data_IF_496860379499
#
_entry.id   IF_496860379499
#
_cell.length_a   1.000
_cell.length_b   1.000
_cell.length_c   1.000
_cell.angle_alpha   90.00
_cell.angle_beta   90.00
_cell.angle_gamma   90.00
#
_symmetry.space_group_name_H-M   'P 1'
#
loop_
_entity.id
_entity.type
_entity.pdbx_description
1 polymer ?
#
# COMPACT_ATOMS: atom_id res chain seq x y z
N UNK A 1 -0.51 -9.37 -3.31
CA UNK A 1 0.52 -9.30 -4.90
C UNK A 1 -0.14 -8.75 -5.91
N UNK A 2 0.83 -8.01 -7.08
CA UNK A 2 0.89 -7.13 -8.27
C UNK A 2 1.07 -8.22 -9.27
N UNK A 3 0.39 -8.23 -10.64
CA UNK A 3 0.63 -8.91 -11.65
C UNK A 3 0.39 -8.21 -12.98
N UNK A 4 1.38 -8.58 -13.44
CA UNK A 4 1.69 -7.58 -15.31
C UNK A 4 0.70 -8.40 -16.14
N UNK A 5 -1.06 -8.80 -15.61
CA UNK A 5 -1.87 -9.68 -16.69
C UNK A 5 -2.89 -8.48 -17.09
N UNK A 6 -3.04 -8.62 -18.82
CA UNK A 6 -3.85 -7.82 -19.06
C UNK A 6 -5.47 -8.56 -18.62
N UNK A 7 -6.04 -7.55 -18.08
CA UNK A 7 -7.32 -7.30 -17.10
C UNK A 7 -8.17 -8.72 -17.21
N UNK A 8 -7.73 -10.20 -16.20
CA UNK A 8 -8.65 -10.83 -16.59
C UNK A 8 -9.85 -10.83 -16.71
N UNK A 9 -11.05 -10.83 -17.32
CA UNK A 9 -12.06 -10.97 -18.49
C UNK A 9 -13.16 -11.32 -16.87
N UNK A 10 -13.10 -9.74 -16.74
CA UNK A 10 -13.88 -9.32 -15.27
C UNK A 10 -15.66 -9.94 -15.21
N UNK A 11 -16.26 -10.11 -17.04
CA UNK A 11 -17.01 -10.41 -17.37
C UNK A 11 -17.42 -12.16 -17.03
N UNK A 12 -16.57 -12.91 -16.83
CA UNK A 12 -16.85 -14.01 -16.67
C UNK A 12 -16.97 -14.62 -14.91
N UNK A 13 -16.32 -13.83 -14.08
CA UNK A 13 -16.35 -14.16 -12.45
C UNK A 13 -16.94 -13.25 -11.83
N UNK A 14 -17.92 -11.97 -12.42
CA UNK A 14 -18.82 -10.74 -11.52
C UNK A 14 -17.94 -10.52 -10.45
N UNK A 15 -16.46 -10.35 -10.65
CA UNK A 15 -15.53 -9.58 -9.71
C UNK A 15 -16.01 -8.31 -9.78
N UNK A 16 -16.11 -7.55 -8.81
CA UNK A 16 -16.38 -5.87 -9.08
C UNK A 16 -14.58 -5.89 -9.13
N UNK A 17 -15.00 -4.72 -10.02
CA UNK A 17 -13.75 -4.19 -10.71
C UNK A 17 -13.76 -2.66 -11.11
N UNK A 18 -12.28 -2.41 -10.85
CA UNK A 18 -12.84 -0.73 -11.63
C UNK A 18 -10.90 -0.02 -11.65
N UNK A 19 -10.97 0.93 -12.03
CA UNK A 19 -9.91 1.79 -11.82
C UNK A 19 -9.36 2.50 -10.72
N UNK A 20 -8.43 2.29 -10.04
CA UNK A 20 -8.42 3.39 -9.35
C UNK A 20 -7.16 4.12 -9.50
N UNK A 21 -6.85 5.58 -9.36
CA UNK A 21 -6.15 6.74 -9.60
C UNK A 21 -5.58 7.29 -8.31
N UNK A 22 -4.47 6.93 -8.03
CA UNK A 22 -3.84 7.54 -6.85
C UNK A 22 -3.50 9.13 -7.12
N UNK A 23 -3.23 9.65 -7.62
CA UNK A 23 -3.02 10.83 -7.70
C UNK A 23 -4.36 11.92 -7.95
N UNK A 24 -5.16 11.31 -8.44
CA UNK A 24 -7.01 12.05 -8.74
C UNK A 24 -7.40 11.85 -6.30
N UNK A 25 -7.18 10.89 -6.34
CA UNK A 25 -6.99 10.79 -4.38
C UNK A 25 -6.69 12.05 -3.86
N UNK A 26 -5.53 12.07 -4.31
CA UNK A 26 -4.18 12.60 -3.36
C UNK A 26 -5.10 14.13 -3.95
N UNK A 27 -5.13 14.81 -4.90
CA UNK A 27 -5.11 16.23 -5.37
C UNK A 27 -6.40 16.42 -4.86
N UNK A 28 -7.86 15.46 -4.68
CA UNK A 28 -8.87 16.02 -4.22
C UNK A 28 -8.97 15.53 -2.67
N UNK A 29 -7.62 14.79 -1.79
CA UNK A 29 -7.74 14.79 -0.21
C UNK A 29 -6.81 16.34 -0.13
N UNK A 30 -6.14 16.88 -1.03
CA UNK A 30 -5.42 18.23 -1.03
C UNK A 30 -6.45 19.14 -0.69
N UNK A 31 -7.61 19.23 -1.64
CA UNK A 31 -8.95 20.10 -1.81
C UNK A 31 -9.55 20.19 -0.92
N UNK A 32 -9.97 18.83 0.06
CA UNK A 32 -10.86 18.77 0.89
C UNK A 32 -10.01 19.33 2.22
N UNK A 33 -8.39 19.37 2.34
CA UNK A 33 -7.75 19.56 3.72
C UNK A 33 -7.75 21.47 3.69
N UNK A 34 -7.42 21.79 1.85
CA UNK A 34 -7.57 23.26 1.82
C UNK A 34 -9.10 23.74 1.90
N UNK A 35 -10.35 23.15 1.65
CA UNK A 35 -12.08 23.63 2.32
C UNK A 35 -11.39 23.52 3.89
N UNK A 36 -11.02 22.94 4.70
CA UNK A 36 -11.22 22.45 5.83
C UNK A 36 -10.02 23.27 7.15
N UNK A 37 -8.72 23.67 6.34
CA UNK A 37 -8.05 24.13 7.09
C UNK A 37 -7.38 25.28 6.29
N UNK A 38 -8.11 25.70 5.32
CA UNK A 38 -7.90 27.20 4.46
C UNK A 38 -6.96 26.79 3.67
N UNK A 39 -5.94 27.77 2.32
CA UNK A 39 -5.17 27.28 1.69
C UNK A 39 -3.64 26.74 2.20
N UNK A 40 -3.97 26.17 0.62
CA UNK A 40 -2.00 25.18 1.38
C UNK A 40 -2.24 23.77 0.29
N UNK A 41 -0.77 23.98 -0.17
CA UNK A 41 -0.34 22.37 -0.40
C UNK A 41 -0.35 21.42 1.15
N UNK A 42 -1.17 20.40 1.10
CA UNK A 42 -0.93 19.78 2.50
C UNK A 42 -0.62 18.49 1.92
N UNK A 43 -0.89 17.97 0.31
CA UNK A 43 -0.25 16.47 0.09
C UNK A 43 1.24 17.41 -0.28
N UNK A 44 2.22 16.68 -0.15
CA UNK A 44 3.53 17.02 -0.67
C UNK A 44 3.81 16.17 -2.13
N UNK A 45 3.97 14.31 -1.75
CA UNK A 45 3.37 13.63 -2.75
C UNK A 45 2.50 12.66 -2.47
N UNK A 46 2.72 11.53 -3.35
CA UNK A 46 1.84 9.94 -3.57
C UNK A 46 2.93 9.26 -4.51
N UNK A 47 3.09 7.95 -3.81
CA UNK A 47 3.98 6.93 -4.54
C UNK A 47 3.51 5.61 -4.06
N UNK A 48 3.40 4.66 -4.62
CA UNK A 48 2.54 3.53 -4.19
C UNK A 48 2.03 3.10 -3.28
N UNK A 49 0.81 3.31 -3.57
CA UNK A 49 -0.09 3.45 -2.71
C UNK A 49 -0.06 4.32 -1.29
N UNK A 50 0.82 4.70 -1.25
CA UNK A 50 1.17 5.69 -0.03
C UNK A 50 0.93 7.15 -0.45
N UNK A 51 0.47 8.77 0.64
CA UNK A 51 0.18 9.40 0.16
C UNK A 51 0.91 10.23 1.24
N UNK A 52 1.56 11.33 1.32
CA UNK A 52 2.82 11.84 2.17
C UNK A 52 2.14 13.78 2.02
N UNK A 53 2.13 13.83 3.22
CA UNK A 53 1.72 15.09 3.83
C UNK A 53 2.92 16.08 4.30
N UNK A 54 2.37 17.25 3.84
CA UNK A 54 3.59 18.64 3.71
C UNK A 54 3.93 19.16 5.54
N UNK A 55 4.62 18.25 6.23
CA UNK A 55 4.84 18.21 7.77
C UNK A 55 5.10 19.77 8.12
N UNK A 56 5.99 20.54 7.11
CA UNK A 56 6.38 22.02 7.10
C UNK A 56 5.13 22.82 7.15
N UNK A 57 4.32 22.64 6.22
CA UNK A 57 2.97 23.19 6.28
C UNK A 57 1.89 23.12 7.66
N UNK A 58 1.92 21.85 8.22
CA UNK A 58 1.17 21.45 9.39
C UNK A 58 1.71 21.62 10.57
N UNK A 59 3.07 22.05 10.69
CA UNK A 59 3.64 22.70 11.80
C UNK A 59 3.73 24.50 11.62
N UNK A 60 3.30 24.73 10.61
CA UNK A 60 3.37 26.93 10.17
C UNK A 60 1.49 27.08 10.75
N UNK A 61 0.96 25.85 10.56
CA UNK A 61 -0.46 26.45 10.60
C UNK A 61 -1.31 25.54 12.00
N UNK A 62 0.39 25.05 13.31
CA UNK A 62 -0.04 24.51 14.03
C UNK A 62 -0.83 23.29 14.04
N UNK A 63 -1.43 22.84 13.60
CA UNK A 63 -1.96 21.96 12.87
C UNK A 63 -1.34 20.08 13.69
N UNK A 64 -2.60 19.67 13.85
CA UNK A 64 -2.00 18.20 14.70
C UNK A 64 -2.18 17.46 13.80
N UNK A 65 -0.81 16.64 13.29
CA UNK A 65 -0.73 15.20 12.52
C UNK A 65 -1.25 14.16 12.78
N UNK A 66 -1.37 14.45 13.83
CA UNK A 66 -2.12 12.86 14.07
C UNK A 66 -4.31 13.09 13.43
N UNK A 67 -4.62 13.96 14.00
CA UNK A 67 -5.87 14.23 13.64
C UNK A 67 -6.11 14.42 12.50
N UNK A 68 -4.92 15.34 11.37
CA UNK A 68 -5.02 15.21 10.08
C UNK A 68 -4.65 13.98 9.20
N UNK A 69 -4.22 12.92 9.79
CA UNK A 69 -3.88 11.52 9.32
C UNK A 69 -5.16 11.10 9.22
N UNK A 70 -5.44 10.92 10.60
CA UNK A 70 -6.65 10.29 10.41
C UNK A 70 -8.22 10.80 9.89
N UNK A 71 -8.36 12.13 10.07
CA UNK A 71 -9.75 12.35 8.62
C UNK A 71 -8.90 12.31 7.67
N UNK A 72 -7.77 12.11 6.84
CA UNK A 72 -7.61 12.12 5.65
C UNK A 72 -7.80 10.60 5.49
N UNK A 73 -7.69 9.80 6.22
CA UNK A 73 -7.54 8.08 6.20
C UNK A 73 -9.24 8.22 5.94
N UNK A 74 -10.06 8.51 6.86
CA UNK A 74 -11.68 8.47 6.84
C UNK A 74 -11.82 9.47 5.66
N UNK A 75 -11.50 10.66 4.83
CA UNK A 75 -12.09 10.66 3.56
C UNK A 75 -11.47 9.97 2.66
N UNK A 76 -10.21 9.13 2.47
CA UNK A 76 -9.69 8.52 1.36
C UNK A 76 -11.06 6.81 1.44
N UNK A 77 -11.18 6.43 2.99
CA UNK A 77 -12.19 5.43 2.58
C UNK A 77 -14.14 5.62 1.49
N UNK A 78 -14.13 6.90 1.41
CA UNK A 78 -15.24 7.20 0.64
C UNK A 78 -14.47 6.87 -1.16
N UNK A 79 -13.69 7.00 -1.27
CA UNK A 79 -13.34 6.68 -2.94
C UNK A 79 -13.69 4.76 -2.90
N UNK A 80 -14.07 4.53 -4.36
CA UNK A 80 -15.01 3.80 -5.20
C UNK A 80 -13.22 2.99 -5.07
N UNK A 81 -12.86 1.59 -4.75
CA UNK A 81 -12.07 1.11 -4.95
C UNK A 81 -10.84 0.86 -3.54
N UNK A 82 -11.28 2.13 -2.68
CA UNK A 82 -10.60 1.84 -1.48
C UNK A 82 -11.63 0.86 -0.84
N UNK A 83 -10.27 -0.48 -0.09
CA UNK A 83 -10.74 -1.38 0.74
C UNK A 83 -10.45 -0.96 2.38
N UNK A 84 -9.21 0.00 2.86
CA UNK A 84 -8.95 0.43 3.74
C UNK A 84 -7.82 1.58 3.25
N UNK A 85 -8.09 2.66 4.51
CA UNK A 85 -6.48 3.56 4.68
C UNK A 85 -6.39 3.52 5.61
N UNK A 86 -4.95 3.23 5.87
CA UNK A 86 -4.19 3.67 7.16
C UNK A 86 -3.66 5.03 7.60
N UNK A 87 -3.43 5.44 8.75
CA UNK A 87 -2.63 6.62 9.01
C UNK A 87 -1.61 6.10 9.48
N UNK A 88 -0.19 6.76 9.69
CA UNK A 88 0.84 6.08 10.41
C UNK A 88 0.42 5.86 11.34
N UNK A 89 -0.02 6.87 12.45
CA UNK A 89 -0.45 6.77 13.50
C UNK A 89 -1.09 5.36 14.12
N UNK A 90 -1.93 5.18 13.00
CA UNK A 90 -2.87 3.68 13.49
C UNK A 90 -1.94 2.38 13.25
N UNK A 91 -1.20 3.04 11.99
CA UNK A 91 0.04 1.55 11.98
C UNK A 91 0.77 1.15 13.02
N UNK A 92 1.57 2.31 13.80
CA UNK A 92 2.71 2.18 14.82
C UNK A 92 1.45 2.34 16.21
N UNK A 93 0.90 2.79 16.61
CA UNK A 93 0.31 2.79 17.98
C UNK A 93 -1.03 1.53 18.02
N UNK A 94 -1.88 1.73 16.51
CA UNK A 94 -3.28 0.86 16.18
C UNK A 94 -3.37 -0.25 16.99
N UNK A 95 -4.34 -1.25 17.25
CA UNK A 95 -4.43 -2.82 17.35
C UNK A 95 -4.05 -3.46 16.71
N UNK A 96 -3.55 -5.10 17.08
CA UNK A 96 -3.10 -5.73 15.83
C UNK A 96 -4.35 -6.40 15.27
N UNK A 97 -4.31 -6.42 13.97
CA UNK A 97 -5.27 -7.44 13.31
C UNK A 97 -4.41 -7.58 12.02
N UNK A 98 -4.79 -8.98 11.71
CA UNK A 98 -4.01 -9.63 10.85
C UNK A 98 -3.59 -8.66 9.21
N UNK A 99 -4.32 -7.87 8.88
CA UNK A 99 -4.51 -6.93 7.74
C UNK A 99 -3.60 -5.41 8.04
N UNK A 100 -3.58 -5.30 9.04
CA UNK A 100 -2.63 -4.06 9.53
C UNK A 100 -1.42 -5.01 9.93
N UNK A 101 -0.93 -6.23 10.55
CA UNK A 101 0.14 -6.73 10.78
C UNK A 101 0.95 -6.56 9.03
N UNK A 102 0.10 -7.19 8.25
CA UNK A 102 1.18 -7.37 6.55
C UNK A 102 1.90 -5.81 5.91
N UNK A 103 0.45 -5.25 6.29
CA UNK A 103 1.12 -3.85 6.34
C UNK A 103 2.04 -2.84 7.11
N UNK A 104 2.16 -3.44 7.96
CA UNK A 104 3.38 -2.72 9.17
C UNK A 104 4.70 -3.78 8.95
N UNK A 105 4.63 -4.84 8.68
CA UNK A 105 5.78 -5.33 8.25
C UNK A 105 6.65 -4.73 7.13
N UNK A 106 6.20 -3.94 6.17
CA UNK A 106 6.19 -3.14 4.96
C UNK A 106 6.44 -1.71 5.10
N UNK A 107 6.29 -1.68 6.92
CA UNK A 107 6.03 -0.12 7.02
C UNK A 107 7.48 0.37 7.55
N UNK A 108 7.79 1.59 7.15
CA UNK A 108 9.30 2.68 7.84
C UNK A 108 8.95 3.51 8.02
N UNK A 109 8.74 4.11 9.37
CA UNK A 109 8.47 5.66 10.05
C UNK A 109 9.13 6.82 9.06
N UNK A 110 10.07 6.62 8.67
CA UNK A 110 11.20 7.68 8.26
C UNK A 110 10.89 7.64 6.79
N UNK A 111 10.49 6.47 6.29
CA UNK A 111 10.64 6.62 4.47
C UNK A 111 9.10 6.16 4.04
N UNK A 112 8.34 6.06 4.75
CA UNK A 112 6.79 5.62 4.39
C UNK A 112 5.88 6.99 4.65
N UNK A 113 4.77 6.70 3.42
CA UNK A 113 4.21 8.08 3.69
C UNK A 113 3.17 7.89 4.62
N UNK A 114 2.69 8.96 5.35
CA UNK A 114 1.50 9.83 6.21
C UNK A 114 0.43 8.84 6.36
N UNK A 115 -0.06 8.49 4.43
CA UNK A 115 -1.35 7.54 4.65
C UNK A 115 -0.84 6.11 3.29
N UNK A 116 -1.29 5.11 4.22
CA UNK A 116 -1.38 3.94 3.12
C UNK A 116 -2.59 3.52 2.68
N UNK A 117 -2.93 3.48 1.66
CA UNK A 117 -4.37 2.95 0.84
C UNK A 117 -4.39 1.32 1.04
N UNK A 118 -5.06 0.77 1.08
CA UNK A 118 -5.17 -0.59 0.35
C UNK A 118 -6.47 -0.79 -0.04
N UNK A 119 -5.99 -1.33 -1.51
CA UNK A 119 -7.37 -1.17 -3.18
C UNK A 119 -7.75 -2.50 -2.75
N UNK A 120 -9.07 -2.41 -3.54
CA UNK A 120 -9.66 -4.00 -3.04
C UNK A 120 -9.29 -4.64 -4.34
N UNK A 121 -9.41 -5.94 -3.94
CA UNK A 121 -8.85 -6.67 -5.07
C UNK A 121 -9.59 -6.81 -6.66
N UNK A 122 -9.10 -6.98 -7.49
CA UNK A 122 -10.10 -7.22 -8.84
C UNK A 122 -9.71 -5.66 -9.20
N UNK A 123 -9.00 -4.80 -8.68
CA UNK A 123 -9.26 -3.18 -9.09
C UNK A 123 -7.81 -3.05 -9.37
N UNK A 124 -7.79 -2.32 -10.48
CA UNK A 124 -6.68 -1.77 -11.81
C UNK A 124 -6.19 -0.39 -10.87
N UNK A 125 -4.71 -0.65 -10.42
CA UNK A 125 -4.16 0.57 -9.96
C UNK A 125 -3.64 1.47 -11.57
N UNK A 126 -4.02 2.43 -11.84
CA UNK A 126 -3.64 2.67 -12.97
C UNK A 126 -2.76 4.36 -12.73
N UNK A 127 -1.28 4.31 -13.31
CA UNK A 127 -0.10 5.03 -13.25
C UNK A 127 -0.47 5.91 -14.09
N UNK A 128 -0.90 7.38 -14.32
CA UNK A 128 -1.40 8.31 -14.99
C UNK A 128 0.04 8.73 -15.69
N UNK A 129 1.36 8.84 -14.71
CA UNK A 129 2.63 9.06 -15.28
C UNK A 129 3.99 8.42 -16.03
N UNK A 130 3.36 7.24 -16.59
CA UNK A 130 3.69 6.45 -17.44
C UNK A 130 4.07 5.07 -16.98
N UNK A 131 4.03 4.94 -15.60
CA UNK A 131 3.97 3.60 -15.59
C UNK A 131 3.31 2.64 -15.63
N UNK A 132 3.67 1.61 -15.39
CA UNK A 132 3.02 0.29 -15.45
C UNK A 132 1.80 0.26 -14.55
N UNK A 133 0.23 -0.09 -15.23
CA UNK A 133 -0.87 -0.41 -14.37
C UNK A 133 -0.87 -1.86 -13.96
N UNK A 134 -1.19 -1.78 -12.60
CA UNK A 134 -1.27 -2.99 -12.02
C UNK A 134 -2.93 -3.56 -11.51
N UNK A 135 -2.99 -4.45 -11.48
CA UNK A 135 -4.17 -5.09 -11.03
C UNK A 135 -4.14 -5.94 -9.59
N UNK A 136 -4.65 -5.14 -8.91
CA UNK A 136 -4.66 -5.72 -7.17
C UNK A 136 -5.24 -7.51 -7.15
N UNK A 137 -4.47 -8.17 -6.28
CA UNK A 137 -4.74 -9.86 -6.26
C UNK A 137 -4.83 -9.76 -4.82
N UNK A 138 -5.84 -10.01 -3.94
CA UNK A 138 -5.56 -11.01 -2.63
C UNK A 138 -5.11 -12.67 -3.04
N UNK A 139 -5.14 -13.00 -4.01
CA UNK A 139 -5.37 -14.58 -4.28
C UNK A 139 -3.29 -14.69 -3.99
N UNK A 140 -2.87 -15.83 -3.14
CA UNK A 140 -1.64 -16.39 -2.62
C UNK A 140 -1.19 -16.67 -4.34
N UNK A 141 -0.37 -16.50 -5.00
CA UNK A 141 0.54 -16.74 -6.22
C UNK A 141 2.05 -17.39 -5.96
N UNK A 142 1.72 -19.19 -5.66
CA UNK A 142 3.06 -20.27 -5.74
C UNK A 142 4.50 -19.27 -6.49
N UNK A 143 5.70 -19.18 -5.89
CA UNK A 143 6.80 -18.65 -7.02
C UNK A 143 7.48 -19.52 -6.32
N UNK A 144 8.76 -19.92 -7.32
CA UNK A 144 9.87 -21.29 -6.75
C UNK A 144 10.71 -20.30 -5.89
N UNK A 145 11.28 -21.22 -5.45
CA UNK A 145 12.23 -20.27 -4.27
C UNK A 145 13.88 -21.27 -4.62
N UNK A 146 14.25 -20.70 -5.66
CA UNK A 146 16.15 -21.55 -6.04
C UNK A 146 16.86 -21.06 -4.71
N UNK A 147 17.44 -21.77 -4.55
CA UNK A 147 18.69 -21.74 -3.71
C UNK A 147 20.28 -22.40 -4.72
N UNK A 148 20.79 -21.78 -4.76
CA UNK A 148 22.15 -21.96 -5.28
C UNK A 148 23.42 -21.63 -4.87
N UNK A 149 24.39 -22.91 -4.41
CA UNK A 149 25.74 -22.39 -4.07
C UNK A 149 26.98 -23.34 -3.50
N UNK A 150 28.01 -23.23 -3.22
CA UNK A 150 28.52 -24.63 -2.34
C UNK A 150 28.05 -25.37 -1.80
N UNK A 151 27.78 -24.96 -0.60
CA UNK A 151 26.93 -25.31 0.48
C UNK A 151 25.85 -26.24 0.32
N UNK A 152 24.81 -25.92 -0.64
CA UNK A 152 23.73 -26.16 -1.02
C UNK A 152 23.53 -27.86 -1.58
N UNK A 153 22.89 -28.66 -0.92
CA UNK A 153 23.10 -29.96 -1.65
C UNK A 153 21.55 -30.16 -2.66
N UNK A 154 21.78 -30.67 -3.71
CA UNK A 154 20.90 -30.49 -4.58
C UNK A 154 19.77 -31.54 -4.10
N UNK A 155 18.55 -30.67 -3.77
CA UNK A 155 17.20 -31.26 -3.17
C UNK A 155 15.92 -30.58 -3.74
N UNK A 156 15.21 -31.08 -3.73
CA UNK A 156 13.44 -30.83 -4.70
C UNK A 156 12.32 -30.84 -3.23
N UNK A 157 12.39 -29.71 -2.82
CA UNK A 157 11.27 -29.57 -1.49
C UNK A 157 9.97 -29.20 -1.89
N UNK A 158 8.81 -30.16 -1.57
CA UNK A 158 7.66 -29.64 -2.27
C UNK A 158 6.58 -28.71 -0.76
N UNK A 159 7.37 -29.24 0.38
CA UNK A 159 6.84 -28.60 0.82
C UNK A 159 6.39 -26.66 1.30
N UNK A 160 4.68 -26.43 1.24
CA UNK A 160 5.07 -24.70 1.28
C UNK A 160 5.98 -23.86 1.74
N UNK A 161 6.57 -23.45 1.57
CA UNK A 161 7.06 -22.22 2.71
C UNK A 161 6.67 -20.77 2.52
N UNK A 162 7.05 -20.13 3.55
CA UNK A 162 6.75 -18.51 3.46
C UNK A 162 7.41 -17.84 3.13
N UNK A 163 7.42 -16.30 2.57
CA UNK A 163 8.64 -15.53 2.51
C UNK A 163 9.76 -15.27 3.61
N UNK A 164 8.74 -15.35 4.79
CA UNK A 164 9.26 -15.20 6.19
C UNK A 164 10.67 -15.88 6.28
N UNK A 165 10.42 -16.84 6.18
CA UNK A 165 11.63 -18.40 5.95
C UNK A 165 12.83 -17.98 5.26
N UNK A 166 13.00 -17.06 4.00
CA UNK A 166 13.85 -16.57 3.42
C UNK A 166 15.36 -16.09 3.97
N UNK A 167 14.83 -15.36 4.85
CA UNK A 167 16.18 -14.40 5.91
C UNK A 167 16.61 -15.34 6.55
N UNK A 168 15.91 -16.42 7.61
CA UNK A 168 16.39 -16.99 8.47
C UNK A 168 17.63 -17.91 7.52
N UNK A 169 16.77 -18.79 5.98
CA UNK A 169 17.60 -19.72 5.49
C UNK A 169 18.86 -19.28 5.36
N UNK A 170 18.73 -17.97 4.93
CA UNK A 170 19.92 -17.55 4.26
C UNK A 170 21.40 -17.32 5.29
N UNK A 171 20.42 -16.70 6.68
CA UNK A 171 21.40 -16.28 7.86
C UNK A 171 22.03 -17.94 8.23
N UNK A 172 21.41 -19.13 7.84
CA UNK A 172 22.31 -20.50 8.37
C UNK A 172 22.98 -20.71 7.39
N UNK A 173 23.09 -20.24 6.08
CA UNK A 173 24.28 -20.56 5.43
C UNK A 173 25.23 -19.90 4.68
N UNK A 174 25.11 -18.18 6.05
CA UNK A 174 26.58 -17.67 5.78
C UNK A 174 27.55 -18.21 7.44
#
# INVERSE_FOLDING_TARGET
GYTDCESADSGLYKIPGGEFYLNRCAALLNMYLMATYGEGKYVEAHHNQQIYLNHKLLEKKELNLAEIQQKSAEFLMQFSGVNEAYSANRLLLGSWTPEIHKIRNGYHRKRSGDLVIDVLPGWTIVNENGGENKVVRHSYIPSPLIFMGHSVKPAIIQTPVTIEHIAPTLAHFM
#
